data_IF_104602204863
#
_entry.id   IF_104602204863
#
_cell.length_a   1.000
_cell.length_b   1.000
_cell.length_c   1.000
_cell.angle_alpha   90.00
_cell.angle_beta   90.00
_cell.angle_gamma   90.00
#
_symmetry.space_group_name_H-M   'P 1'
#
loop_
_entity.id
_entity.type
_entity.pdbx_description
1 polymer ?
#
# COMPACT_ATOMS: atom_id res chain seq x y z
N UNK A 1 15.18 25.91 9.97
CA UNK A 1 13.50 26.05 9.08
C UNK A 1 12.73 25.28 10.03
N UNK A 2 12.03 25.93 11.04
CA UNK A 2 11.20 24.80 11.53
C UNK A 2 10.33 24.15 10.54
N UNK A 3 10.45 22.26 11.01
CA UNK A 3 9.82 21.51 9.38
C UNK A 3 8.39 21.25 10.65
N UNK A 4 7.70 21.95 11.05
CA UNK A 4 6.33 21.61 11.63
C UNK A 4 5.60 20.30 11.30
N UNK A 5 6.10 20.28 9.45
CA UNK A 5 4.81 19.11 8.94
C UNK A 5 5.61 17.67 9.31
N UNK A 6 6.75 17.72 9.05
CA UNK A 6 7.99 16.49 9.52
C UNK A 6 7.68 15.98 10.68
N UNK A 7 7.36 17.28 11.71
CA UNK A 7 7.31 16.92 13.20
C UNK A 7 5.99 16.23 13.14
N UNK A 8 4.94 17.14 12.72
CA UNK A 8 3.93 16.99 13.25
C UNK A 8 3.41 14.95 12.53
N UNK A 9 3.91 15.30 11.11
CA UNK A 9 3.67 13.66 10.66
C UNK A 9 4.11 12.32 11.67
N UNK A 10 5.43 12.65 11.93
CA UNK A 10 6.56 11.97 12.68
C UNK A 10 5.47 11.38 14.44
N UNK A 11 5.07 12.40 14.90
CA UNK A 11 4.19 12.33 15.90
C UNK A 11 3.07 11.66 15.49
N UNK A 12 2.54 11.62 14.50
CA UNK A 12 1.27 11.05 14.06
C UNK A 12 1.51 9.55 14.01
N UNK A 13 2.76 9.17 13.29
CA UNK A 13 3.23 7.30 13.52
C UNK A 13 3.32 7.56 14.51
N UNK A 14 4.16 7.82 15.40
CA UNK A 14 4.94 7.61 16.97
C UNK A 14 3.42 7.18 17.71
N UNK A 15 2.08 8.10 17.78
CA UNK A 15 1.08 8.24 19.02
C UNK A 15 0.24 7.11 18.41
N UNK A 16 -0.33 7.63 17.25
CA UNK A 16 -1.29 6.95 16.64
C UNK A 16 -1.58 5.71 16.55
N UNK A 17 -0.07 5.36 14.84
CA UNK A 17 0.51 4.22 14.45
C UNK A 17 0.81 3.49 14.93
N UNK A 18 1.51 3.34 15.40
CA UNK A 18 2.46 2.33 16.43
C UNK A 18 1.90 2.63 18.22
N UNK A 19 1.04 3.44 17.91
CA UNK A 19 0.95 3.62 20.17
C UNK A 19 2.12 3.65 20.59
N UNK A 20 3.39 3.98 20.66
CA UNK A 20 4.37 3.56 21.24
C UNK A 20 4.34 3.89 22.84
N UNK A 21 4.84 3.41 23.47
CA UNK A 21 4.52 2.91 25.28
C UNK A 21 5.86 4.36 25.72
N UNK A 22 5.93 4.26 27.24
CA UNK A 22 7.37 4.64 27.84
C UNK A 22 8.28 3.33 28.22
N UNK A 23 9.33 3.43 27.73
CA UNK A 23 10.12 1.88 28.01
C UNK A 23 10.21 1.22 27.08
N UNK A 24 9.76 1.07 25.74
CA UNK A 24 9.50 0.70 24.41
C UNK A 24 10.68 0.81 24.17
N UNK A 25 11.38 -0.50 23.14
CA UNK A 25 12.70 -0.20 22.51
C UNK A 25 11.88 0.09 21.04
N UNK A 26 12.52 1.80 20.49
CA UNK A 26 11.96 1.97 18.95
C UNK A 26 13.04 1.81 18.42
N UNK A 27 12.85 1.16 17.15
CA UNK A 27 13.74 1.65 16.10
C UNK A 27 13.59 2.02 14.96
N UNK A 28 14.35 3.03 14.49
CA UNK A 28 14.25 3.99 13.01
C UNK A 28 15.13 3.57 12.62
N UNK A 29 14.63 2.73 10.91
CA UNK A 29 15.59 2.54 9.87
C UNK A 29 15.46 3.31 9.04
N UNK A 30 16.47 4.00 8.38
CA UNK A 30 16.22 4.94 7.68
C UNK A 30 17.34 4.87 6.50
N UNK A 31 16.84 5.05 4.90
CA UNK A 31 18.16 5.63 4.11
C UNK A 31 18.65 7.22 4.62
N UNK A 32 19.68 7.22 3.88
CA UNK A 32 20.17 8.23 4.60
C UNK A 32 20.16 9.55 3.48
N UNK A 33 19.11 9.87 2.75
CA UNK A 33 18.55 10.59 2.22
C UNK A 33 17.23 10.67 3.30
N UNK A 34 16.57 10.30 4.22
CA UNK A 34 15.83 10.62 5.14
C UNK A 34 16.05 11.10 6.28
N UNK A 35 17.36 11.25 6.33
CA UNK A 35 17.82 11.34 7.78
C UNK A 35 16.81 12.86 8.86
N UNK A 36 16.70 13.83 8.27
CA UNK A 36 15.60 14.84 8.84
C UNK A 36 14.43 13.82 9.55
N UNK A 37 14.23 13.08 8.45
CA UNK A 37 12.69 12.46 9.00
C UNK A 37 12.90 11.11 10.28
N UNK A 38 14.14 10.91 9.85
CA UNK A 38 14.75 9.54 11.16
C UNK A 38 15.05 10.73 12.62
N UNK A 39 15.68 11.80 12.05
CA UNK A 39 15.28 12.68 13.46
C UNK A 39 14.29 13.03 14.39
N UNK A 40 13.06 13.40 13.41
CA UNK A 40 12.11 13.81 13.51
C UNK A 40 10.75 12.53 14.31
N UNK A 41 11.07 11.51 13.87
CA UNK A 41 10.72 9.99 14.50
C UNK A 41 11.27 9.71 15.77
N UNK A 42 12.47 9.92 15.55
CA UNK A 42 13.20 9.73 16.97
C UNK A 42 12.69 10.72 18.11
N UNK A 43 13.17 12.05 17.92
CA UNK A 43 12.51 12.95 18.26
C UNK A 43 10.93 12.70 19.11
N UNK A 44 10.10 12.21 18.30
CA UNK A 44 8.80 12.01 18.82
C UNK A 44 8.56 10.88 19.42
N UNK A 45 9.82 9.41 19.15
CA UNK A 45 9.61 8.54 20.08
C UNK A 45 10.14 8.94 21.76
N UNK A 46 10.99 9.76 21.98
CA UNK A 46 11.94 10.45 23.12
C UNK A 46 10.48 11.08 23.27
N UNK A 47 10.06 12.00 23.19
CA UNK A 47 8.92 12.69 23.60
C UNK A 47 7.60 11.19 24.21
N UNK A 48 7.68 10.61 24.05
CA UNK A 48 6.75 9.05 24.44
C UNK A 48 7.22 8.57 25.17
N UNK A 49 8.91 8.68 25.91
CA UNK A 49 9.85 7.69 26.77
C UNK A 49 9.82 6.60 26.38
N UNK A 50 10.19 6.51 24.94
CA UNK A 50 10.93 5.23 24.45
C UNK A 50 12.49 5.29 24.52
N UNK A 51 13.38 3.91 24.16
CA UNK A 51 14.43 3.80 24.30
C UNK A 51 14.70 3.96 22.25
N UNK A 52 15.12 5.29 21.78
CA UNK A 52 15.41 5.20 20.92
C UNK A 52 16.67 5.03 20.31
N UNK A 53 16.81 3.88 18.83
CA UNK A 53 17.89 3.88 17.90
C UNK A 53 17.41 4.06 16.54
N UNK A 54 18.24 4.98 16.04
CA UNK A 54 18.39 5.04 14.43
C UNK A 54 19.50 4.35 14.03
N UNK A 55 19.20 3.38 12.94
CA UNK A 55 19.93 2.73 11.94
C UNK A 55 19.51 3.17 10.78
N UNK A 56 20.61 3.73 10.01
CA UNK A 56 20.71 4.18 9.33
C UNK A 56 21.92 3.06 7.62
N UNK A 57 21.58 3.50 6.78
CA UNK A 57 22.38 2.63 5.44
C UNK A 57 22.15 3.62 4.26
N UNK A 58 23.16 3.49 3.32
CA UNK A 58 22.57 3.93 1.46
C UNK A 58 21.45 3.31 1.04
N UNK A 59 20.94 4.55 0.50
CA UNK A 59 19.32 4.41 -0.54
C UNK A 59 19.97 2.73 -1.10
N UNK A 60 18.58 2.03 -0.99
CA UNK A 60 18.85 0.92 -1.44
C UNK A 60 18.29 0.81 -3.04
N UNK A 61 18.26 -0.41 -4.14
CA UNK A 61 18.53 0.05 -5.81
C UNK A 61 16.89 -0.41 -5.98
N UNK A 62 16.30 -1.19 -4.95
CA UNK A 62 14.41 -2.14 -5.55
C UNK A 62 13.73 -1.57 -4.80
N UNK A 63 12.60 -1.96 -4.76
CA UNK A 63 11.43 -2.51 -3.53
C UNK A 63 11.68 -3.35 -3.20
N UNK A 64 11.44 -3.54 -1.78
CA UNK A 64 11.41 -4.97 -0.76
C UNK A 64 12.95 -5.81 -0.85
N UNK A 65 13.63 -5.19 -1.12
CA UNK A 65 15.28 -5.67 -1.07
C UNK A 65 15.57 -5.60 0.69
N UNK A 66 16.40 -6.34 0.98
CA UNK A 66 16.55 -6.58 2.24
C UNK A 66 17.90 -5.36 2.63
N UNK A 67 17.35 -4.58 3.91
CA UNK A 67 18.81 -3.79 4.09
C UNK A 67 19.74 -4.91 4.65
N UNK A 68 20.80 -3.95 5.36
CA UNK A 68 22.34 -4.73 5.71
C UNK A 68 21.90 -5.94 6.87
N UNK A 69 22.37 -6.83 7.78
CA UNK A 69 22.25 -7.58 8.17
C UNK A 69 22.30 -6.93 9.51
N UNK A 70 23.10 -6.20 9.82
CA UNK A 70 22.50 -5.39 11.26
C UNK A 70 21.49 -4.61 11.80
N UNK A 71 21.12 -4.21 10.63
CA UNK A 71 19.63 -4.14 10.85
C UNK A 71 18.27 -4.97 10.60
N UNK A 72 18.50 -5.90 10.28
CA UNK A 72 17.64 -7.01 10.25
C UNK A 72 17.49 -7.17 11.81
N UNK A 73 18.71 -7.44 12.31
CA UNK A 73 18.75 -7.99 14.13
C UNK A 73 18.52 -7.25 14.70
N UNK A 74 18.73 -5.41 14.51
CA UNK A 74 17.99 -4.27 15.44
C UNK A 74 16.34 -4.53 15.60
N UNK A 75 16.03 -4.73 13.65
CA UNK A 75 14.25 -4.82 13.65
C UNK A 75 13.85 -6.02 14.81
N UNK A 76 14.33 -7.18 14.89
CA UNK A 76 14.01 -8.43 15.33
C UNK A 76 14.40 -8.20 17.18
N UNK A 77 14.54 -7.40 17.33
CA UNK A 77 15.27 -6.87 18.81
C UNK A 77 13.76 -5.73 19.29
N UNK A 78 13.78 -4.90 18.48
CA UNK A 78 12.50 -3.97 18.58
C UNK A 78 11.05 -4.86 19.00
N UNK A 79 10.50 -3.62 20.18
CA UNK A 79 9.51 -3.72 20.56
C UNK A 79 8.63 -3.06 18.96
N UNK A 80 8.95 -1.68 18.73
CA UNK A 80 8.04 -0.94 17.29
C UNK A 80 9.52 -0.33 16.66
N UNK A 81 8.95 -0.58 15.37
CA UNK A 81 9.99 0.35 14.71
C UNK A 81 9.74 0.94 13.52
N UNK A 82 10.04 1.71 12.71
CA UNK A 82 9.22 2.91 11.76
C UNK A 82 11.00 2.66 10.47
N UNK A 83 10.19 2.27 9.41
CA UNK A 83 10.98 1.82 8.29
C UNK A 83 10.76 3.15 7.22
N UNK A 84 11.53 3.98 7.06
CA UNK A 84 11.47 5.45 6.43
C UNK A 84 12.58 5.14 5.09
N UNK A 85 12.22 4.49 3.83
CA UNK A 85 13.26 4.70 3.02
C UNK A 85 11.78 5.16 1.75
N UNK A 86 13.17 5.87 1.03
CA UNK A 86 13.01 5.57 -0.56
C UNK A 86 11.92 4.26 -1.27
N UNK A 87 13.02 3.66 -1.40
CA UNK A 87 12.31 2.27 -1.65
C UNK A 87 12.11 1.41 -0.22
N UNK A 88 11.27 1.12 -0.85
CA UNK A 88 9.90 0.13 -0.03
C UNK A 88 10.83 -1.17 0.85
N UNK A 89 10.69 -1.19 2.37
CA UNK A 89 11.04 -2.23 2.88
C UNK A 89 9.77 -3.01 3.49
N UNK A 90 8.74 -2.99 2.96
CA UNK A 90 7.08 -3.32 3.22
C UNK A 90 7.13 -4.72 3.43
N UNK A 91 7.85 -5.26 2.21
CA UNK A 91 7.65 -6.88 1.53
C UNK A 91 8.72 -7.75 1.55
N UNK A 92 9.72 -6.70 2.32
CA UNK A 92 11.51 -7.00 2.68
C UNK A 92 11.10 -8.76 3.22
N UNK A 93 11.99 -9.38 3.25
CA UNK A 93 12.35 -10.24 4.43
C UNK A 93 12.64 -10.22 5.75
N UNK A 94 13.48 -9.26 5.40
CA UNK A 94 14.02 -8.23 6.97
C UNK A 94 12.47 -7.63 7.85
N UNK A 95 11.49 -7.35 7.65
CA UNK A 95 10.54 -7.21 7.99
C UNK A 95 9.59 -8.33 8.22
N UNK A 96 9.44 -9.04 7.60
CA UNK A 96 8.75 -10.40 7.78
C UNK A 96 9.31 -11.17 8.84
N UNK A 97 10.59 -11.24 9.03
CA UNK A 97 11.43 -11.74 9.92
C UNK A 97 10.83 -10.91 11.34
N UNK A 98 11.22 -9.50 11.49
CA UNK A 98 10.86 -8.77 12.73
C UNK A 98 9.24 -8.64 12.81
N UNK A 99 8.53 -9.01 12.24
CA UNK A 99 6.84 -9.11 12.36
C UNK A 99 6.55 -10.09 13.42
N UNK A 100 7.30 -11.58 12.63
CA UNK A 100 7.13 -12.80 13.26
C UNK A 100 7.51 -12.69 14.55
N UNK A 101 8.90 -12.14 14.95
CA UNK A 101 9.49 -11.83 16.69
C UNK A 101 8.45 -11.11 17.40
N UNK A 102 7.44 -10.51 17.01
CA UNK A 102 6.73 -9.70 17.65
C UNK A 102 6.66 -8.31 17.37
N UNK A 103 7.58 -7.34 16.92
CA UNK A 103 7.80 -6.10 16.39
C UNK A 103 6.79 -5.88 15.68
N UNK A 104 6.66 -4.65 16.35
CA UNK A 104 5.29 -3.51 15.60
C UNK A 104 5.91 -2.83 14.36
N UNK A 105 5.62 -2.84 13.00
CA UNK A 105 6.23 -2.05 11.93
C UNK A 105 5.11 -0.95 11.28
N UNK A 106 5.68 0.08 11.06
CA UNK A 106 5.11 1.38 10.49
C UNK A 106 6.33 1.28 9.40
N UNK A 107 5.91 0.87 8.14
CA UNK A 107 6.87 1.19 6.57
C UNK A 107 6.12 2.55 5.95
N UNK A 108 6.98 3.54 5.73
CA UNK A 108 6.64 4.57 5.28
C UNK A 108 7.23 4.27 3.46
N UNK A 109 6.58 3.85 2.40
CA UNK A 109 7.29 3.71 1.00
C UNK A 109 7.11 5.07 -0.10
N UNK A 110 8.74 5.45 -0.19
CA UNK A 110 8.88 6.56 -1.00
C UNK A 110 8.85 7.69 0.08
N UNK A 111 9.27 7.23 1.52
CA UNK A 111 9.64 8.26 2.52
C UNK A 111 10.66 9.44 1.87
N UNK A 112 10.06 10.62 2.21
CA UNK A 112 10.27 12.25 1.52
C UNK A 112 9.99 12.85 2.80
N UNK A 113 10.61 14.28 3.10
CA UNK A 113 9.88 15.19 4.16
C UNK A 113 8.65 15.79 3.06
N UNK A 114 8.57 15.36 1.97
CA UNK A 114 7.35 16.34 1.03
C UNK A 114 5.87 15.52 1.64
N UNK A 115 6.25 13.78 1.60
CA UNK A 115 5.37 13.31 2.48
C UNK A 115 4.47 13.35 3.07
N UNK A 116 5.21 14.06 4.42
CA UNK A 116 4.84 14.42 5.39
C UNK A 116 4.37 15.48 5.48
N UNK A 117 4.32 16.60 4.30
CA UNK A 117 3.55 17.95 4.11
C UNK A 117 2.07 17.23 3.26
N UNK A 118 1.86 16.21 2.93
CA UNK A 118 0.04 15.23 2.36
C UNK A 118 -0.64 15.41 3.42
N UNK A 119 -2.00 16.28 2.78
CA UNK A 119 -2.96 15.92 3.81
C UNK A 119 -3.65 14.56 4.13
N UNK A 120 -3.16 13.49 3.44
CA UNK A 120 -3.07 12.07 3.78
C UNK A 120 -2.82 12.17 4.38
N UNK A 121 -1.94 12.52 5.18
CA UNK A 121 -1.40 11.72 6.60
C UNK A 121 -2.15 12.57 7.72
N UNK A 122 -3.29 13.61 7.62
CA UNK A 122 -3.81 14.36 8.41
C UNK A 122 -5.51 13.67 8.65
N UNK A 123 -5.51 12.72 8.99
CA UNK A 123 -6.93 11.80 8.75
C UNK A 123 -7.28 11.26 10.39
N UNK A 124 -8.45 11.05 10.63
CA UNK A 124 -8.73 10.27 11.52
C UNK A 124 -8.83 8.83 10.99
N UNK A 125 -7.23 7.95 11.70
CA UNK A 125 -7.35 6.05 11.36
C UNK A 125 -7.76 5.61 12.00
N UNK A 126 -8.33 5.46 13.53
CA UNK A 126 -9.58 4.86 14.31
C UNK A 126 -10.67 5.08 13.23
N UNK A 127 -11.48 6.07 12.76
CA UNK A 127 -12.89 6.31 11.92
C UNK A 127 -12.27 5.64 10.57
N UNK A 128 -11.30 5.73 9.95
CA UNK A 128 -11.14 4.61 8.80
C UNK A 128 -10.75 3.43 9.12
N UNK A 129 -10.65 2.67 10.01
CA UNK A 129 -10.65 1.23 10.57
C UNK A 129 -11.79 1.20 10.86
N UNK A 130 -12.59 1.71 11.46
CA UNK A 130 -14.40 1.36 11.71
C UNK A 130 -14.93 0.83 10.17
N UNK A 131 -14.90 1.84 8.86
CA UNK A 131 -14.88 1.82 7.58
C UNK A 131 -14.49 0.13 7.01
N UNK A 132 -12.94 0.23 7.22
CA UNK A 132 -12.62 -0.79 6.93
C UNK A 132 -12.99 -2.37 7.43
N UNK A 133 -13.77 -2.27 8.85
CA UNK A 133 -14.00 -3.06 9.55
C UNK A 133 -15.15 -3.65 8.76
N UNK A 134 -15.98 -2.75 8.49
CA UNK A 134 -17.69 -2.26 8.00
C UNK A 134 -17.46 -3.39 6.89
N UNK A 135 -16.76 -2.75 5.67
CA UNK A 135 -16.52 -3.45 4.33
C UNK A 135 -15.73 -4.78 4.22
N UNK A 136 -14.82 -5.31 5.08
CA UNK A 136 -14.28 -6.52 5.18
C UNK A 136 -15.58 -7.33 5.69
N UNK A 137 -16.41 -7.11 6.71
CA UNK A 137 -17.44 -7.67 7.14
C UNK A 137 -18.36 -8.49 5.90
N UNK A 138 -18.61 -7.53 4.86
CA UNK A 138 -19.18 -7.46 3.61
C UNK A 138 -18.68 -8.23 2.69
N UNK A 139 -17.05 -7.89 2.55
CA UNK A 139 -16.61 -8.83 1.95
C UNK A 139 -16.11 -9.95 2.02
N UNK A 140 -16.12 -10.45 2.94
CA UNK A 140 -16.04 -11.82 3.88
C UNK A 140 -17.57 -12.64 3.09
N UNK A 141 -18.51 -11.99 3.12
CA UNK A 141 -20.37 -12.97 2.67
C UNK A 141 -19.82 -12.68 0.91
N UNK A 142 -19.53 -11.89 0.41
CA UNK A 142 -19.15 -11.34 -1.10
C UNK A 142 -18.54 -12.96 -2.10
N UNK A 143 -19.10 -13.11 -2.95
CA UNK A 143 -18.46 -13.96 -3.58
C UNK A 143 -18.02 -13.59 -5.01
N UNK A 144 -18.48 -12.46 -5.75
CA UNK A 144 -18.04 -11.42 -6.98
C UNK A 144 -17.67 -10.21 -6.53
N UNK A 145 -16.65 -9.82 -7.13
CA UNK A 145 -16.76 -7.92 -7.24
C UNK A 145 -16.93 -8.16 -8.75
N UNK A 146 -17.65 -7.16 -8.76
CA UNK A 146 -18.21 -6.27 -10.40
C UNK A 146 -17.60 -5.04 -10.36
N UNK A 147 -16.73 -4.67 -11.59
CA UNK A 147 -16.25 -3.22 -11.07
C UNK A 147 -16.54 -2.56 -12.80
N UNK A 148 -17.27 -1.63 -12.66
CA UNK A 148 -17.66 -0.87 -14.25
C UNK A 148 -16.97 0.76 -13.90
N UNK A 149 -16.86 1.20 -14.99
CA UNK A 149 -16.47 3.07 -15.14
C UNK A 149 -17.53 3.35 -16.32
N UNK A 150 -17.33 4.88 -16.56
CA UNK A 150 -17.77 5.59 -17.92
C UNK A 150 -16.96 5.23 -18.93
N UNK A 151 -15.35 4.90 -18.79
CA UNK A 151 -14.36 4.86 -19.85
C UNK A 151 -14.58 3.21 -20.19
N UNK A 152 -15.45 2.34 -19.81
CA UNK A 152 -15.79 0.88 -20.50
C UNK A 152 -15.07 0.07 -19.35
N UNK A 153 -14.41 0.04 -18.47
CA UNK A 153 -14.17 -0.63 -17.47
C UNK A 153 -15.42 -1.49 -17.14
N UNK A 154 -14.93 -3.08 -17.46
CA UNK A 154 -15.82 -4.21 -17.02
C UNK A 154 -15.23 -5.13 -16.63
N UNK A 155 -14.95 -5.10 -15.24
CA UNK A 155 -14.12 -6.42 -14.33
C UNK A 155 -14.73 -7.14 -13.58
N UNK A 156 -15.12 -8.58 -13.68
CA UNK A 156 -15.40 -9.20 -12.77
C UNK A 156 -14.75 -10.39 -11.73
N UNK A 157 -14.31 -10.46 -10.70
CA UNK A 157 -13.41 -10.66 -9.57
C UNK A 157 -13.92 -11.72 -9.05
N UNK A 158 -13.99 -12.87 -8.74
CA UNK A 158 -14.38 -14.31 -7.77
C UNK A 158 -13.42 -13.76 -6.43
N UNK A 159 -13.87 -13.56 -5.49
CA UNK A 159 -13.55 -13.59 -4.30
C UNK A 159 -13.80 -14.53 -2.99
N UNK A 160 -14.49 -15.33 -3.40
CA UNK A 160 -14.99 -16.19 -2.53
C UNK A 160 -14.42 -16.96 -1.33
N UNK A 161 -13.85 -16.54 0.11
CA UNK A 161 -13.53 -17.63 0.84
C UNK A 161 -11.98 -17.38 0.80
N UNK A 162 -12.06 -15.99 -0.05
CA UNK A 162 -10.19 -15.53 -0.36
C UNK A 162 -9.71 -14.43 0.96
N UNK A 163 -8.10 -13.99 1.20
CA UNK A 163 -7.85 -13.52 2.16
C UNK A 163 -7.91 -11.81 1.82
N UNK A 164 -8.88 -11.61 3.05
CA UNK A 164 -8.68 -9.83 3.08
C UNK A 164 -8.06 -9.23 3.93
N UNK A 165 -7.22 -8.10 3.02
CA UNK A 165 -6.03 -7.42 3.66
C UNK A 165 -6.80 -6.02 4.48
N UNK A 166 -6.91 -5.91 5.74
CA UNK A 166 -7.66 -4.46 5.77
C UNK A 166 -6.17 -3.60 5.97
N UNK A 167 -5.75 -2.25 5.28
CA UNK A 167 -4.89 -1.52 5.41
C UNK A 167 -5.19 -0.24 6.41
N UNK A 168 -5.11 -0.16 7.29
CA UNK A 168 -5.32 0.96 8.06
C UNK A 168 -4.61 1.83 8.67
N UNK A 169 -3.43 1.66 8.70
CA UNK A 169 -2.20 2.40 8.70
C UNK A 169 -1.75 2.32 10.44
N UNK A 170 -2.31 1.27 11.21
CA UNK A 170 -2.14 1.18 12.72
C UNK A 170 -1.48 0.02 12.82
N UNK A 171 -0.35 -0.48 13.23
CA UNK A 171 0.44 -1.19 13.93
C UNK A 171 0.59 -1.26 15.36
N UNK A 172 -0.60 -1.36 16.02
CA UNK A 172 -0.39 -1.76 17.50
C UNK A 172 -0.30 -3.08 18.32
N UNK A 173 -0.82 -3.99 17.49
CA UNK A 173 -0.36 -5.29 18.29
C UNK A 173 1.17 -5.69 18.01
N UNK A 174 1.67 -7.09 19.09
CA UNK A 174 2.51 -7.19 18.51
C UNK A 174 2.47 -7.91 17.09
N UNK A 175 3.72 -8.36 16.26
CA UNK A 175 3.56 -8.22 15.02
C UNK A 175 2.72 -7.59 13.89
N UNK A 176 2.36 -6.73 14.43
CA UNK A 176 1.49 -5.90 13.22
C UNK A 176 2.34 -5.16 12.43
N UNK A 177 1.79 -4.81 11.09
CA UNK A 177 2.45 -3.97 10.29
C UNK A 177 1.28 -3.22 9.47
N UNK A 178 1.58 -2.07 9.19
CA UNK A 178 0.80 -1.27 8.30
C UNK A 178 1.79 -0.32 7.40
N UNK A 179 1.63 -0.25 6.48
CA UNK A 179 2.10 1.25 5.06
C UNK A 179 1.21 2.27 5.69
N UNK A 180 2.45 3.51 5.89
CA UNK A 180 1.97 4.92 6.20
C UNK A 180 1.97 5.88 5.03
N UNK A 181 0.61 6.54 4.57
CA UNK A 181 -0.23 6.74 4.93
C UNK A 181 -1.75 5.62 4.54
N UNK A 182 -1.38 4.84 4.18
CA UNK A 182 -2.19 4.30 3.29
C UNK A 182 -3.45 3.39 4.29
N UNK A 183 -4.33 3.95 3.34
CA UNK A 183 -5.83 3.77 4.22
C UNK A 183 -6.69 2.73 2.77
N UNK A 184 -6.91 1.44 2.88
CA UNK A 184 -7.41 0.94 1.94
C UNK A 184 -7.94 -0.64 2.46
N UNK A 185 -8.74 -1.34 2.12
CA UNK A 185 -9.11 -2.35 2.01
C UNK A 185 -8.92 -3.54 1.00
N UNK A 186 -8.14 -4.49 0.92
CA UNK A 186 -7.49 -5.40 -0.04
C UNK A 186 -8.34 -6.47 -0.22
N UNK A 187 -8.81 -8.04 -1.27
CA UNK A 187 -8.80 -8.86 -1.28
C UNK A 187 -8.02 -9.36 -2.12
N UNK A 188 -7.61 -10.07 -2.09
CA UNK A 188 -6.94 -11.50 -3.19
C UNK A 188 -7.87 -12.31 -3.73
N UNK A 189 -8.02 -12.25 -5.26
CA UNK A 189 -9.19 -12.94 -6.25
C UNK A 189 -8.44 -14.64 -6.43
N UNK A 190 -9.12 -15.29 -6.86
CA UNK A 190 -9.25 -16.63 -7.08
C UNK A 190 -8.27 -16.90 -8.01
N UNK A 191 -7.50 -17.48 -8.11
CA UNK A 191 -6.38 -18.17 -9.34
C UNK A 191 -7.54 -18.29 -10.21
N UNK A 192 -7.30 -17.53 -11.37
CA UNK A 192 -7.96 -17.52 -12.79
C UNK A 192 -9.20 -17.03 -12.79
N UNK A 193 -9.67 -15.86 -11.97
CA UNK A 193 -11.39 -15.47 -10.98
C UNK A 193 -11.24 -13.94 -12.11
N UNK A 194 -10.05 -13.59 -12.17
CA UNK A 194 -10.97 -11.98 -13.37
C UNK A 194 -10.28 -12.04 -14.36
N UNK A 195 -11.42 -11.77 -14.37
CA UNK A 195 -12.16 -11.50 -16.41
C UNK A 195 -12.18 -9.79 -16.38
N UNK A 196 -12.45 -9.59 -17.59
CA UNK A 196 -12.78 -8.21 -18.54
C UNK A 196 -11.80 -7.44 -18.92
N UNK A 197 -12.24 -6.15 -18.71
CA UNK A 197 -11.41 -5.19 -19.38
C UNK A 197 -11.40 -3.98 -18.67
N UNK A 198 -10.45 -3.58 -17.93
CA UNK A 198 -10.12 -2.66 -17.62
C UNK A 198 -9.36 -1.48 -18.17
N UNK A 199 -10.08 -0.02 -17.77
CA UNK A 199 -9.33 0.99 -18.37
C UNK A 199 -8.57 1.77 -17.40
N UNK A 200 -7.35 1.91 -17.27
CA UNK A 200 -6.75 2.96 -15.85
C UNK A 200 -6.20 4.18 -16.56
N UNK A 201 -6.62 4.96 -15.84
CA UNK A 201 -6.86 6.44 -16.05
C UNK A 201 -6.88 7.12 -14.99
N UNK A 202 -6.10 6.32 -13.61
CA UNK A 202 -5.68 7.19 -12.48
C UNK A 202 -3.80 6.75 -11.98
N UNK A 203 -3.15 5.77 -12.10
CA UNK A 203 -1.85 5.77 -11.90
C UNK A 203 -1.69 4.39 -12.15
N UNK A 204 -0.41 4.09 -13.00
CA UNK A 204 0.30 2.73 -12.70
C UNK A 204 1.57 2.63 -12.08
N UNK A 205 1.61 2.10 -11.27
CA UNK A 205 2.48 2.29 -9.62
C UNK A 205 3.67 1.48 -10.29
N UNK A 206 4.90 1.14 -10.56
CA UNK A 206 5.22 2.85 -9.96
C UNK A 206 5.83 3.33 -11.47
N UNK A 207 4.83 3.25 -13.04
CA UNK A 207 5.03 3.90 -13.60
C UNK A 207 4.61 5.68 -14.12
N UNK A 208 4.03 5.68 -12.97
CA UNK A 208 3.22 7.07 -12.36
C UNK A 208 1.58 7.35 -12.93
N UNK A 209 1.40 8.69 -13.12
CA UNK A 209 0.51 9.17 -13.12
C UNK A 209 0.05 9.15 -14.81
N UNK A 210 -1.34 8.40 -15.13
CA UNK A 210 -1.98 8.35 -16.65
C UNK A 210 -2.28 9.76 -17.23
N UNK A 211 -1.71 10.10 -18.28
CA UNK A 211 -2.64 11.23 -18.37
C UNK A 211 -3.64 10.86 -19.89
N UNK A 212 -3.28 9.63 -20.15
CA UNK A 212 -4.03 9.13 -21.12
C UNK A 212 -4.30 7.41 -20.54
N UNK A 213 -5.78 7.53 -20.43
CA UNK A 213 -6.54 5.80 -19.78
C UNK A 213 -5.27 4.72 -21.04
N UNK A 214 -4.67 3.36 -20.23
CA UNK A 214 -4.53 2.46 -20.55
C UNK A 214 -5.62 1.69 -20.70
N UNK A 215 -5.90 0.88 -21.56
CA UNK A 215 -6.66 -0.07 -21.54
C UNK A 215 -6.07 -1.65 -21.62
N UNK A 216 -6.37 -2.64 -20.58
CA UNK A 216 -6.42 -4.01 -20.56
C UNK A 216 -7.14 -4.65 -20.41
N UNK A 217 -6.51 -6.10 -21.32
CA UNK A 217 -7.54 -6.75 -21.17
C UNK A 217 -7.05 -7.83 -20.35
N UNK A 218 -8.23 -8.49 -19.35
CA UNK A 218 -7.65 -9.88 -18.21
C UNK A 218 -8.56 -11.25 -18.53
N UNK A 219 -7.65 -12.43 -18.64
CA UNK A 219 -8.23 -13.23 -19.04
C UNK A 219 -7.98 -14.90 -17.91
N UNK A 220 -8.94 -15.37 -17.45
CA UNK A 220 -8.26 -15.57 -16.33
C UNK A 220 -7.40 -15.43 -14.74
N UNK A 221 -7.76 -14.65 -14.90
CA UNK A 221 -6.75 -13.56 -14.25
C UNK A 221 -5.02 -13.18 -14.54
N UNK A 222 -5.13 -13.35 -16.16
CA UNK A 222 -3.80 -13.43 -16.69
C UNK A 222 -3.83 -11.69 -17.27
N UNK A 223 -3.24 -10.36 -17.39
CA UNK A 223 -3.02 -9.85 -18.59
C UNK A 223 -2.85 -10.06 -19.64
N UNK A 224 -3.52 -10.39 -20.57
CA UNK A 224 -3.46 -10.85 -21.92
C UNK A 224 -3.17 -9.67 -22.89
N UNK A 225 -3.86 -8.39 -22.92
CA UNK A 225 -3.71 -7.37 -23.80
C UNK A 225 -3.13 -6.15 -22.82
N UNK A 226 -2.51 -5.02 -23.25
CA UNK A 226 -1.86 -3.82 -23.03
C UNK A 226 -2.33 -2.90 -24.03
N UNK A 227 -3.29 -1.90 -24.69
CA UNK A 227 -3.41 -0.60 -25.72
C UNK A 227 -3.32 0.84 -25.25
N UNK A 228 -2.99 1.28 -25.80
CA UNK A 228 -2.79 2.75 -25.36
C UNK A 228 -2.12 3.53 -26.00
N UNK A 229 -1.78 4.51 -25.66
CA UNK A 229 -0.52 5.87 -26.17
C UNK A 229 0.95 5.52 -25.24
N UNK A 230 1.83 6.84 -25.13
CA UNK A 230 3.02 6.25 -24.79
C UNK A 230 3.04 5.04 -23.10
N UNK A 231 2.07 5.84 -22.49
CA UNK A 231 1.53 5.25 -20.80
C UNK A 231 1.52 3.52 -20.66
N UNK A 232 1.09 2.96 -21.90
CA UNK A 232 0.77 1.52 -22.16
C UNK A 232 1.87 0.95 -22.44
N UNK A 233 2.99 1.76 -23.71
CA UNK A 233 4.23 1.31 -23.85
C UNK A 233 5.48 1.59 -22.71
N UNK A 234 5.01 2.35 -21.67
CA UNK A 234 5.99 2.77 -21.03
C UNK A 234 5.88 1.26 -20.15
N UNK A 235 4.44 0.95 -19.92
CA UNK A 235 4.12 -0.15 -18.82
C UNK A 235 4.61 -1.41 -19.58
N UNK A 236 4.26 -1.50 -20.80
CA UNK A 236 4.90 -3.43 -21.55
C UNK A 236 6.00 -3.15 -21.45
N UNK A 237 6.80 -1.67 -21.70
CA UNK A 237 8.48 -2.11 -21.16
C UNK A 237 8.83 -2.46 -19.62
N UNK A 238 8.36 -1.74 -19.00
CA UNK A 238 8.47 -2.25 -17.17
C UNK A 238 8.10 -3.73 -17.14
N UNK A 239 7.37 -4.38 -17.97
CA UNK A 239 6.76 -5.65 -17.68
C UNK A 239 7.46 -6.72 -18.27
N UNK A 240 8.17 -6.24 -19.28
CA UNK A 240 9.46 -6.56 -20.32
C UNK A 240 10.81 -6.98 -19.46
N UNK A 241 10.85 -5.73 -18.95
CA UNK A 241 12.29 -5.61 -18.13
C UNK A 241 12.12 -6.51 -16.83
N UNK A 242 10.88 -6.27 -16.23
CA UNK A 242 10.81 -7.97 -15.22
C UNK A 242 11.62 -9.24 -15.73
N UNK A 243 11.13 -9.20 -16.72
CA UNK A 243 11.49 -10.57 -17.66
C UNK A 243 10.82 -11.99 -16.88
N UNK A 244 9.56 -11.71 -16.46
CA UNK A 244 8.79 -12.41 -14.87
C UNK A 244 7.48 -12.34 -15.66
N UNK A 245 7.19 -13.73 -16.12
CA UNK A 245 5.12 -13.97 -16.53
C UNK A 245 4.43 -13.69 -15.59
N UNK A 246 4.91 -14.06 -14.40
CA UNK A 246 3.94 -13.85 -12.93
C UNK A 246 3.80 -12.09 -12.77
N UNK A 247 4.61 -11.64 -13.59
CA UNK A 247 4.13 -10.11 -13.42
C UNK A 247 2.57 -9.40 -14.05
N UNK A 248 2.25 -10.71 -14.85
CA UNK A 248 0.98 -10.38 -15.47
C UNK A 248 -0.26 -10.80 -14.79
N UNK A 249 0.15 -11.42 -13.55
CA UNK A 249 -1.41 -12.35 -12.69
C UNK A 249 -1.34 -11.34 -12.08
N UNK A 250 -2.66 -10.81 -12.08
CA UNK A 250 -3.77 -9.89 -10.77
C UNK A 250 -4.07 -10.83 -9.94
N UNK A 251 -3.46 -10.36 -8.89
CA UNK A 251 -3.04 -11.00 -7.33
C UNK A 251 -4.04 -10.45 -5.83
N UNK A 252 -4.61 -8.70 -6.41
CA UNK A 252 -4.94 -7.83 -5.67
C UNK A 252 -6.41 -7.46 -6.06
N UNK A 253 -7.22 -6.82 -5.50
CA UNK A 253 -8.13 -5.98 -5.57
C UNK A 253 -8.40 -5.18 -4.61
N UNK A 254 -7.89 -3.71 -4.81
CA UNK A 254 -8.03 -2.55 -3.73
C UNK A 254 -8.77 -1.34 -3.34
N UNK A 255 -9.08 -1.17 -2.30
CA UNK A 255 -10.10 0.03 -2.50
C UNK A 255 -10.18 1.28 -1.86
N UNK A 256 -9.39 2.20 -2.48
CA UNK A 256 -8.72 3.22 -1.59
C UNK A 256 -10.09 3.85 -0.68
N UNK A 257 -9.14 4.15 0.64
CA UNK A 257 -10.56 4.55 1.75
C UNK A 257 -10.10 5.76 2.36
N UNK A 258 -8.80 6.25 2.01
CA UNK A 258 -8.33 7.54 2.38
C UNK A 258 -8.69 9.14 2.00
N UNK A 259 -9.92 9.67 2.56
CA UNK A 259 -10.51 11.03 2.42
C UNK A 259 -9.40 12.34 1.76
N UNK A 260 -8.32 12.28 2.33
CA UNK A 260 -7.50 13.31 1.99
C UNK A 260 -6.31 12.82 1.03
N UNK A 261 -6.28 11.55 0.97
CA UNK A 261 -5.21 11.10 -0.34
C UNK A 261 -5.64 11.58 -1.66
N UNK A 262 -4.72 11.85 -2.64
CA UNK A 262 -4.79 12.29 -3.58
C UNK A 262 -3.80 11.77 -4.62
N UNK A 263 -4.81 11.29 -5.89
CA UNK A 263 -3.38 10.47 -7.16
C UNK A 263 -2.79 11.72 -7.53
N UNK A 264 -1.59 11.21 -8.46
CA UNK A 264 -0.69 12.47 -9.05
C UNK A 264 0.15 13.37 -8.10
N UNK A 265 0.21 13.05 -6.28
CA UNK A 265 1.10 13.43 -5.78
C UNK A 265 2.66 13.07 -6.18
N UNK A 266 2.90 12.14 -6.88
CA UNK A 266 4.09 11.01 -7.15
C UNK A 266 4.19 10.46 -5.16
N UNK A 267 3.72 9.87 -4.85
CA UNK A 267 3.53 8.84 -3.52
C UNK A 267 2.53 7.81 -3.60
N UNK A 268 3.32 6.66 -3.94
CA UNK A 268 2.61 5.01 -4.27
C UNK A 268 1.26 5.39 -3.29
N UNK A 269 1.70 5.31 -1.70
CA UNK A 269 0.86 4.72 -0.78
C UNK A 269 -0.56 5.85 -0.50
N UNK A 270 -0.59 7.11 -1.78
CA UNK A 270 -2.17 8.41 -1.76
C UNK A 270 -2.82 8.02 -2.98
N UNK A 271 -1.42 7.95 -4.10
CA UNK A 271 -2.07 7.03 -5.24
C UNK A 271 -2.81 5.46 -5.39
N UNK A 272 -2.86 5.02 -4.49
CA UNK A 272 -3.63 3.48 -3.85
C UNK A 272 -4.98 4.11 -3.22
N UNK A 273 -4.66 4.65 -2.08
CA UNK A 273 -5.14 5.06 -1.00
C UNK A 273 -6.60 6.29 -1.40
N UNK A 274 -6.79 6.92 -2.16
CA UNK A 274 -7.49 7.76 -2.74
C UNK A 274 -8.92 6.78 -2.69
N UNK A 275 -10.12 8.08 -1.88
CA UNK A 275 -11.27 7.72 -1.49
C UNK A 275 -11.91 7.72 -2.93
N UNK A 276 -12.52 5.98 -2.83
CA UNK A 276 -13.49 5.89 -4.06
C UNK A 276 -12.46 5.70 -5.43
N UNK A 277 -11.74 5.08 -5.20
CA UNK A 277 -10.25 4.78 -6.04
C UNK A 277 -10.80 3.09 -5.61
N UNK A 278 -10.47 2.13 -7.05
CA UNK A 278 -9.97 0.85 -6.98
C UNK A 278 -9.30 0.59 -7.32
N UNK A 279 -7.58 -0.21 -7.63
CA UNK A 279 -6.69 -0.58 -8.04
C UNK A 279 -6.95 -2.24 -8.20
N UNK A 280 -6.01 -3.00 -9.25
CA UNK A 280 -6.09 -4.21 -9.17
C UNK A 280 -4.44 -4.17 -9.23
N UNK A 281 -3.42 -4.91 -8.20
CA UNK A 281 -2.26 -5.36 -7.92
C UNK A 281 -2.37 -6.77 -9.16
N UNK A 282 -0.88 -6.50 -9.63
CA UNK A 282 -0.48 -7.69 -10.50
C UNK A 282 1.50 -7.91 -9.75
N UNK A 283 1.78 -9.24 -10.10
CA UNK A 283 2.52 -9.92 -9.73
C UNK A 283 2.51 -10.38 -8.52
N UNK A 284 3.59 -10.19 -7.12
CA UNK A 284 3.62 -10.87 -6.30
C UNK A 284 2.27 -10.62 -5.16
N UNK A 285 1.68 -12.02 -5.08
CA UNK A 285 0.63 -11.93 -4.34
C UNK A 285 0.65 -13.01 -2.89
N UNK A 286 1.85 -13.15 -2.28
CA UNK A 286 2.13 -13.63 -0.94
C UNK A 286 1.18 -13.14 0.18
N UNK A 287 0.79 -11.35 -0.06
CA UNK A 287 0.58 -10.77 1.01
C UNK A 287 -0.82 -10.79 1.19
N UNK A 288 -2.14 -11.13 0.03
CA UNK A 288 -2.62 -11.09 -0.44
C UNK A 288 -3.45 -12.54 -0.41
N UNK A 289 -2.82 -13.74 -0.29
CA UNK A 289 -2.90 -14.98 -0.34
C UNK A 289 -2.95 -15.97 -1.24
N UNK A 290 -2.79 -15.05 -2.23
CA UNK A 290 -2.55 -15.55 -3.71
C UNK A 290 -1.68 -16.32 -3.86
N UNK A 291 -1.37 -17.57 -4.03
CA UNK A 291 0.04 -18.44 -4.48
C UNK A 291 0.72 -18.10 -5.71
N UNK A 292 1.09 -16.62 -6.15
CA UNK A 292 2.15 -15.81 -7.25
C UNK A 292 3.16 -15.78 -6.02
N UNK A 293 4.46 -16.10 -6.73
CA UNK A 293 5.60 -15.17 -6.64
C UNK A 293 5.87 -14.71 -7.46
N UNK A 294 6.43 -13.38 -7.88
CA UNK A 294 6.96 -12.56 -8.42
C UNK A 294 8.01 -11.64 -7.70
N UNK A 295 8.87 -11.25 -8.94
CA UNK A 295 10.26 -10.47 -8.56
C UNK A 295 9.62 -8.96 -8.03
N UNK A 296 8.64 -8.64 -8.30
CA UNK A 296 8.05 -7.76 -8.34
C UNK A 296 6.23 -7.67 -7.75
N UNK A 297 5.57 -6.24 -7.64
CA UNK A 297 4.23 -5.92 -7.56
C UNK A 297 4.00 -4.47 -8.16
N UNK A 298 2.75 -4.22 -8.92
CA UNK A 298 2.40 -3.30 -9.51
C UNK A 298 1.29 -3.08 -9.38
N UNK A 299 0.68 -2.05 -9.27
CA UNK A 299 -0.82 -1.49 -9.40
C UNK A 299 -1.21 -0.50 -10.05
N UNK A 300 -2.57 -1.02 -10.34
CA UNK A 300 -3.28 -0.16 -11.94
C UNK A 300 -4.45 0.63 -11.38
N UNK A 301 -4.55 1.74 -10.86
CA UNK A 301 -5.55 2.50 -10.02
C UNK A 301 -6.23 2.98 -11.22
N UNK A 302 -7.13 2.84 -11.34
CA UNK A 302 -8.66 3.68 -11.71
C UNK A 302 -9.39 4.56 -10.90
N UNK A 303 -9.95 5.76 -11.52
CA UNK A 303 -10.75 6.50 -11.06
C UNK A 303 -11.81 6.45 -11.29
N UNK A 304 -13.02 6.68 -9.92
CA UNK A 304 -14.37 6.72 -9.92
C UNK A 304 -15.37 5.03 -10.82
N UNK A 305 -14.75 4.20 -10.03
CA UNK A 305 -15.43 2.93 -10.57
C UNK A 305 -16.77 3.53 -9.57
N UNK A 306 -17.96 2.33 -10.54
CA UNK A 306 -18.77 1.69 -9.90
C UNK A 306 -18.77 0.43 -9.30
N UNK A 307 -18.47 0.18 -8.01
CA UNK A 307 -18.01 -1.07 -7.52
C UNK A 307 -18.76 -2.02 -6.79
N UNK A 308 -19.52 -3.11 -7.44
CA UNK A 308 -20.80 -3.61 -6.61
C UNK A 308 -19.93 -5.32 -5.94
N UNK A 309 -20.66 -5.71 -4.71
CA UNK A 309 -20.37 -6.86 -3.86
C UNK A 309 -21.64 -7.36 -4.22
N UNK A 310 -21.47 -8.97 -5.34
CA UNK A 310 -22.40 -9.57 -6.00
C UNK A 310 -23.47 -8.49 -6.59
N UNK A 311 -24.77 -8.55 -5.95
CA UNK A 311 -25.72 -7.10 -6.79
C UNK A 311 -25.78 -5.97 -6.05
N UNK A 312 -24.78 -5.71 -4.71
CA UNK A 312 -24.94 -5.07 -4.05
C UNK A 312 -24.11 -3.28 -4.15
N UNK A 313 -24.47 -2.48 -4.78
CA UNK A 313 -23.47 -1.46 -5.26
C UNK A 313 -22.91 -0.51 -3.81
N UNK A 314 -21.81 -0.97 -3.79
CA UNK A 314 -20.64 0.10 -2.25
C UNK A 314 -20.67 0.88 -2.62
N UNK A 315 -20.01 1.20 -3.60
CA UNK A 315 -19.47 2.57 -4.29
C UNK A 315 -20.04 2.87 -5.81
N UNK A 316 -20.65 3.91 -5.75
CA UNK A 316 -20.71 4.53 -7.35
C UNK A 316 -19.92 5.68 -7.68
N UNK A 317 -19.12 5.76 -8.07
CA UNK A 317 -17.97 7.00 -8.58
C UNK A 317 -17.04 6.60 -7.18
N UNK A 318 -17.06 8.16 -6.94
CA UNK A 318 -16.30 8.55 -5.47
C UNK A 318 -17.49 8.65 -4.20
N UNK A 319 -18.68 8.24 -4.32
CA UNK A 319 -19.54 8.15 -3.46
C UNK A 319 -20.15 6.84 -2.59
N UNK A 320 -19.64 6.43 -1.45
CA UNK A 320 -19.63 5.67 -1.04
C UNK A 320 -21.55 5.28 -0.48
N UNK A 321 -22.14 4.21 -0.85
CA UNK A 321 -23.73 4.41 -1.04
C UNK A 321 -23.93 3.21 0.41
N UNK A 322 -23.64 2.55 1.21
CA UNK A 322 -23.60 1.61 1.56
C UNK A 322 -23.43 2.44 3.53
#
# INVERSE_FOLDING_TARGET
MNNNWTINGAKKIINECLDVKNGENLVIVADLLNTNVALALAEAGKDRGAVVSILQFFPLQYHAQDPPSPIIEGLCEADAAVLAAIFSLSNSKARQKATGRGTRIISVPGCSEELFKSPAIDVNFNEQKKLIERLGNLLRETSVINITSDLGTNVRAKIRGQKIVPQTALARTPGSFAPFPNIEIAVGPSLEGVEGVLFVDGAIIPVGQMKNPVRIEIEKGTIVSITGGKEAEDFKKLLADYNDPNMYKVVEIGIGLNPKAKIGRGFMAEDESQFGTLHLGIGEGSTFGVPISAVSHADLVIRKPTILFDETIIFEKEKLII
#
